data_IF_215123292603
#
_entry.id   IF_215123292603
#
_cell.length_a   1.000
_cell.length_b   1.000
_cell.length_c   1.000
_cell.angle_alpha   90.00
_cell.angle_beta   90.00
_cell.angle_gamma   90.00
#
_symmetry.space_group_name_H-M   'P 1'
#
loop_
_entity.id
_entity.type
_entity.pdbx_description
1 polymer ?
#
# COMPACT_ATOMS: atom_id res chain seq x y z
N UNK A 1 20.51 5.70 11.72
CA UNK A 1 20.91 7.03 12.35
C UNK A 1 20.72 7.80 11.34
N UNK A 2 20.20 9.20 11.77
CA UNK A 2 20.28 10.30 10.82
C UNK A 2 19.98 11.60 11.16
N UNK A 3 20.58 12.78 10.32
CA UNK A 3 20.66 13.59 10.82
C UNK A 3 20.01 14.72 9.36
N UNK A 4 19.38 15.56 9.83
CA UNK A 4 19.11 16.98 8.71
C UNK A 4 19.95 17.25 7.88
N UNK A 5 19.63 17.00 6.06
CA UNK A 5 20.74 17.83 5.88
C UNK A 5 20.25 19.05 4.79
N UNK A 6 18.53 19.07 4.82
CA UNK A 6 17.96 20.38 3.66
C UNK A 6 18.25 21.57 4.55
N UNK A 7 18.38 22.66 4.05
CA UNK A 7 18.74 23.91 4.35
C UNK A 7 17.82 24.17 5.16
N UNK A 8 16.80 23.87 5.35
CA UNK A 8 15.60 24.48 6.24
C UNK A 8 16.16 23.83 7.43
N UNK A 9 16.37 22.19 7.49
CA UNK A 9 16.95 22.27 8.40
C UNK A 9 18.25 22.69 9.56
N UNK A 10 18.98 22.51 8.52
CA UNK A 10 20.65 23.14 9.28
C UNK A 10 20.38 24.43 9.43
N UNK A 11 19.48 25.07 8.99
CA UNK A 11 19.29 26.82 9.42
C UNK A 11 18.03 26.99 11.20
N UNK A 12 17.02 26.60 10.53
CA UNK A 12 15.85 26.16 12.04
C UNK A 12 15.93 25.41 13.01
N UNK A 13 16.68 24.05 12.80
CA UNK A 13 16.29 23.23 13.37
C UNK A 13 18.16 22.43 14.26
N UNK A 14 18.90 23.02 13.44
CA UNK A 14 20.45 22.53 13.79
C UNK A 14 21.37 23.21 13.79
N UNK A 15 21.29 24.61 13.29
CA UNK A 15 22.34 25.69 13.43
C UNK A 15 23.11 25.27 12.89
N UNK A 16 23.39 24.22 12.05
CA UNK A 16 25.13 23.72 11.86
C UNK A 16 25.23 24.22 10.21
N UNK A 17 26.55 24.47 9.50
CA UNK A 17 27.08 24.79 8.50
C UNK A 17 27.23 23.18 7.90
N UNK A 18 27.24 23.27 6.77
CA UNK A 18 27.78 22.08 5.57
C UNK A 18 28.87 21.20 6.01
N UNK A 19 29.52 22.33 6.21
CA UNK A 19 30.87 21.20 6.74
C UNK A 19 30.80 20.61 8.46
N UNK A 20 29.85 21.01 9.08
CA UNK A 20 29.57 20.52 10.69
C UNK A 20 29.09 19.57 10.37
N UNK A 21 27.48 19.57 9.25
CA UNK A 21 27.28 18.32 9.25
C UNK A 21 27.70 17.14 8.62
N UNK A 22 28.43 17.16 8.17
CA UNK A 22 29.84 16.19 7.13
C UNK A 22 30.08 16.07 8.09
N UNK A 23 31.19 16.31 9.31
CA UNK A 23 31.83 16.25 10.33
C UNK A 23 31.15 14.93 11.57
N UNK A 24 30.41 15.54 11.52
CA UNK A 24 28.87 14.83 12.10
C UNK A 24 28.68 13.57 11.46
N UNK A 25 28.37 13.38 10.31
CA UNK A 25 27.75 12.22 9.71
C UNK A 25 29.51 11.15 10.01
N UNK A 26 30.28 11.78 9.35
CA UNK A 26 31.82 10.76 9.63
C UNK A 26 31.79 10.28 11.48
N UNK A 27 32.11 11.25 12.18
CA UNK A 27 32.45 10.81 13.49
C UNK A 27 31.68 10.00 13.90
N UNK A 28 30.19 10.21 13.75
CA UNK A 28 29.02 9.24 14.40
C UNK A 28 29.00 7.94 13.59
N UNK A 29 28.98 8.09 12.13
CA UNK A 29 29.02 6.70 11.56
C UNK A 29 30.20 5.87 12.17
N UNK A 30 31.57 6.68 12.01
CA UNK A 30 32.68 5.55 12.13
C UNK A 30 32.57 5.09 13.58
N UNK A 31 32.01 5.50 14.40
CA UNK A 31 31.79 5.04 16.13
C UNK A 31 30.51 3.97 15.94
N UNK A 32 29.98 4.18 14.75
CA UNK A 32 28.51 3.02 15.15
C UNK A 32 28.89 1.76 14.36
N UNK A 33 30.16 2.23 13.45
CA UNK A 33 30.58 1.07 12.80
C UNK A 33 31.64 0.03 13.69
N UNK A 34 32.54 0.58 14.94
CA UNK A 34 32.94 0.01 16.25
C UNK A 34 32.21 -0.89 16.75
N UNK A 35 30.58 -1.29 16.35
CA UNK A 35 29.95 -2.15 17.12
C UNK A 35 28.76 -2.80 16.61
N UNK A 36 28.49 -2.55 15.66
CA UNK A 36 27.63 -3.01 14.61
C UNK A 36 28.01 -2.95 13.27
N UNK A 37 27.82 -4.52 12.66
CA UNK A 37 27.81 -4.71 11.11
C UNK A 37 27.03 -3.92 10.03
N UNK A 38 26.03 -3.85 10.39
CA UNK A 38 24.80 -3.04 9.71
C UNK A 38 24.88 -1.76 10.18
N UNK A 39 25.27 -0.50 9.67
CA UNK A 39 24.85 0.48 10.24
C UNK A 39 24.50 1.34 8.73
N UNK A 40 22.46 2.28 9.21
CA UNK A 40 22.14 2.47 8.31
C UNK A 40 22.81 4.55 8.31
N UNK A 41 22.51 5.31 7.39
CA UNK A 41 22.69 6.96 7.20
C UNK A 41 21.52 7.37 6.79
N UNK A 42 20.28 8.11 6.98
CA UNK A 42 19.57 8.31 6.66
C UNK A 42 19.34 10.05 6.80
N UNK A 43 19.98 10.86 5.61
CA UNK A 43 19.79 12.47 5.08
C UNK A 43 18.25 12.52 5.77
N UNK A 44 17.96 13.38 6.66
CA UNK A 44 16.90 13.32 6.98
C UNK A 44 16.21 14.83 6.63
N UNK A 45 15.24 15.00 5.11
CA UNK A 45 14.97 15.41 4.19
C UNK A 45 15.45 15.86 3.09
N UNK A 46 16.03 14.44 2.62
CA UNK A 46 17.01 14.21 1.65
C UNK A 46 16.21 14.90 0.49
N UNK A 47 15.14 15.04 -0.03
CA UNK A 47 14.15 15.28 -0.97
C UNK A 47 14.00 16.97 -1.21
N UNK A 48 14.07 17.50 -0.26
CA UNK A 48 14.72 18.80 -0.50
C UNK A 48 16.18 19.42 0.22
N UNK A 49 16.70 19.28 -0.21
CA UNK A 49 18.55 18.62 0.18
C UNK A 49 19.14 19.41 -1.38
N UNK A 50 19.76 19.99 -1.18
CA UNK A 50 20.73 20.38 -2.74
C UNK A 50 20.81 19.04 -3.16
N UNK A 51 21.25 19.05 -4.28
CA UNK A 51 21.22 17.47 -4.99
C UNK A 51 22.85 17.22 -4.63
N UNK A 52 23.84 18.06 -5.16
CA UNK A 52 25.33 17.95 -4.32
C UNK A 52 25.83 17.66 -3.24
N UNK A 53 25.01 18.56 -2.56
CA UNK A 53 25.15 18.46 -0.65
C UNK A 53 24.76 16.74 -0.22
N UNK A 54 23.76 16.85 -1.14
CA UNK A 54 23.69 15.16 -0.60
C UNK A 54 24.02 14.29 -1.36
N UNK A 55 24.98 14.18 -2.50
CA UNK A 55 25.71 13.36 -2.95
C UNK A 55 26.93 13.28 -1.81
N UNK A 56 27.11 14.28 -1.63
CA UNK A 56 28.35 14.62 -0.49
C UNK A 56 28.18 13.80 0.56
N UNK A 57 27.18 14.79 1.07
CA UNK A 57 26.53 14.35 2.51
C UNK A 57 26.50 11.93 2.61
N UNK A 58 26.08 11.48 1.42
CA UNK A 58 25.82 10.08 1.36
C UNK A 58 27.11 9.70 1.18
N UNK A 59 28.00 10.26 0.67
CA UNK A 59 29.33 9.94 0.40
C UNK A 59 30.27 9.85 1.58
N UNK A 60 30.01 10.59 2.14
CA UNK A 60 30.65 10.85 4.14
C UNK A 60 30.53 9.97 4.62
N UNK A 61 29.20 9.43 4.06
CA UNK A 61 28.46 8.43 5.41
C UNK A 61 29.25 7.13 4.88
N UNK A 62 28.85 6.79 3.62
CA UNK A 62 29.49 5.70 3.03
C UNK A 62 31.15 5.15 3.79
N UNK A 63 32.16 6.42 3.41
CA UNK A 63 33.49 6.37 3.42
C UNK A 63 33.66 6.17 5.16
N UNK A 64 32.52 6.51 6.17
CA UNK A 64 32.53 6.59 7.21
C UNK A 64 31.75 4.71 7.63
N UNK A 65 32.11 4.28 6.92
CA UNK A 65 31.32 2.44 7.10
C UNK A 65 30.22 2.63 6.86
N UNK A 66 29.33 3.12 6.41
CA UNK A 66 27.72 3.24 6.21
C UNK A 66 27.41 1.59 5.30
N UNK A 67 26.77 0.81 5.55
CA UNK A 67 26.47 -0.10 4.85
C UNK A 67 24.63 -0.45 4.24
N UNK A 68 23.95 0.95 4.48
CA UNK A 68 23.10 0.88 3.88
C UNK A 68 22.77 2.57 4.06
N UNK A 69 22.15 3.32 2.87
CA UNK A 69 21.87 4.33 2.44
C UNK A 69 20.42 4.39 2.30
N UNK A 70 19.53 5.18 3.38
CA UNK A 70 18.09 5.82 3.12
C UNK A 70 17.58 6.88 2.76
N UNK A 71 17.12 7.11 1.45
CA UNK A 71 16.66 8.68 0.99
C UNK A 71 15.47 8.52 1.59
N UNK A 72 15.02 9.76 2.84
CA UNK A 72 13.89 9.99 2.90
C UNK A 72 12.89 10.67 2.23
N UNK A 73 11.63 10.76 2.16
CA UNK A 73 10.75 12.14 1.52
C UNK A 73 10.37 12.59 2.72
N UNK A 74 10.45 12.88 3.71
CA UNK A 74 10.32 13.35 5.14
C UNK A 74 8.86 13.73 5.27
N UNK A 75 8.31 14.79 3.91
CA UNK A 75 7.23 15.68 4.39
C UNK A 75 6.02 15.00 3.51
N UNK A 76 6.45 14.06 2.64
CA UNK A 76 5.75 13.44 1.27
C UNK A 76 5.27 14.30 0.10
N UNK A 77 6.64 15.50 -0.12
CA UNK A 77 6.18 16.20 -1.30
C UNK A 77 6.50 16.22 -2.45
N UNK A 78 7.86 14.86 -2.70
CA UNK A 78 7.73 15.00 -4.04
C UNK A 78 7.41 14.00 -4.49
N UNK A 79 7.12 13.92 -6.16
CA UNK A 79 6.39 13.35 -7.37
C UNK A 79 7.44 12.53 -7.86
N UNK A 80 6.55 11.19 -8.02
CA UNK A 80 7.52 10.00 -8.73
C UNK A 80 8.70 9.93 -9.72
N UNK A 81 7.99 11.03 -10.72
CA UNK A 81 9.60 11.66 -11.58
C UNK A 81 10.48 12.20 -11.00
N UNK A 82 10.47 13.23 -9.95
CA UNK A 82 11.34 13.96 -9.36
C UNK A 82 12.40 13.06 -8.74
N UNK A 83 11.48 11.75 -8.06
CA UNK A 83 12.60 11.21 -6.92
C UNK A 83 13.24 10.21 -7.84
N UNK A 84 12.37 9.40 -9.22
CA UNK A 84 13.53 8.61 -9.88
C UNK A 84 14.66 9.39 -10.31
N UNK A 85 14.61 10.91 -10.78
CA UNK A 85 15.40 11.67 -11.16
C UNK A 85 16.30 12.00 -10.13
N UNK A 86 15.85 11.78 -8.89
CA UNK A 86 17.03 11.97 -7.80
C UNK A 86 17.99 10.83 -7.52
N UNK A 87 17.21 9.78 -8.05
CA UNK A 87 18.19 8.42 -7.57
C UNK A 87 18.86 8.11 -9.30
N UNK A 88 18.43 9.14 -10.29
CA UNK A 88 19.16 8.60 -11.27
C UNK A 88 20.57 9.31 -11.05
N UNK A 89 20.47 10.73 -10.31
CA UNK A 89 21.41 11.38 -9.90
C UNK A 89 22.35 11.45 -9.32
N UNK A 90 21.71 10.44 -7.78
CA UNK A 90 22.95 9.73 -7.10
C UNK A 90 23.40 8.59 -7.49
N UNK A 91 22.83 7.62 -8.49
CA UNK A 91 24.01 6.70 -8.80
C UNK A 91 24.68 7.76 -10.42
N UNK A 92 24.93 8.45 -10.28
CA UNK A 92 26.09 8.90 -11.18
C UNK A 92 27.10 9.87 -10.40
N UNK A 93 26.83 10.20 -8.86
CA UNK A 93 27.60 11.26 -8.39
C UNK A 93 28.42 10.44 -6.74
N UNK A 94 27.61 8.88 -6.38
CA UNK A 94 28.01 8.83 -5.94
C UNK A 94 29.09 7.39 -5.85
N UNK A 95 30.04 7.34 -6.02
CA UNK A 95 31.01 6.27 -6.14
C UNK A 95 31.09 5.25 -5.94
N UNK A 96 30.27 4.81 -4.47
CA UNK A 96 30.26 3.75 -4.35
C UNK A 96 29.00 2.78 -4.26
N UNK A 97 27.97 3.98 -4.81
CA UNK A 97 26.45 4.10 -5.31
C UNK A 97 25.95 2.12 -5.30
N UNK A 98 26.36 1.05 -5.87
CA UNK A 98 26.45 -0.46 -5.69
C UNK A 98 26.96 -1.15 -5.15
N UNK A 99 27.80 -0.46 -4.22
CA UNK A 99 28.38 -1.04 -2.80
C UNK A 99 27.24 -1.23 -1.63
N UNK A 100 26.48 -0.10 -1.90
CA UNK A 100 25.72 -0.17 -0.26
C UNK A 100 23.94 -0.45 -0.47
N UNK A 101 23.52 -0.61 0.44
CA UNK A 101 21.66 -1.01 0.01
C UNK A 101 21.27 0.44 0.00
N UNK A 102 20.78 0.77 -1.19
CA UNK A 102 19.65 2.16 -0.91
C UNK A 102 18.31 1.84 -0.46
N UNK A 103 17.97 2.12 0.99
CA UNK A 103 16.72 2.46 1.47
C UNK A 103 15.86 3.61 0.73
N UNK A 104 14.68 3.43 0.56
CA UNK A 104 13.71 4.61 0.91
C UNK A 104 13.01 4.99 1.60
N UNK A 105 12.09 6.17 2.16
CA UNK A 105 11.63 6.04 3.15
C UNK A 105 10.44 7.57 2.46
N UNK A 106 9.38 6.66 2.26
CA UNK A 106 8.36 8.18 1.68
C UNK A 106 7.40 8.10 2.60
N UNK A 107 6.73 9.39 3.06
CA UNK A 107 5.72 10.09 3.89
C UNK A 107 4.35 10.14 2.96
N UNK A 108 3.45 10.21 3.10
CA UNK A 108 1.95 9.76 2.32
C UNK A 108 0.70 11.06 2.57
N UNK A 109 1.96 12.24 2.79
CA UNK A 109 1.16 13.75 2.62
C UNK A 109 0.48 14.03 1.14
N UNK A 110 0.63 13.90 0.33
CA UNK A 110 0.06 13.95 -0.71
C UNK A 110 -0.23 12.74 -1.34
N UNK A 111 -0.02 11.54 -0.64
CA UNK A 111 -0.95 10.29 -1.11
C UNK A 111 0.35 9.59 -2.05
N UNK A 112 1.39 9.48 -2.08
CA UNK A 112 2.42 9.28 -3.47
C UNK A 112 3.46 8.92 -2.81
N UNK A 113 3.47 8.25 -1.43
CA UNK A 113 4.14 7.45 -0.58
C UNK A 113 4.45 6.24 -1.93
N UNK A 114 3.65 5.20 -1.90
CA UNK A 114 3.73 3.96 -2.61
C UNK A 114 4.24 4.72 -3.77
N UNK A 115 3.62 5.33 -5.12
CA UNK A 115 4.39 5.72 -6.16
C UNK A 115 5.60 6.17 -6.13
N UNK A 116 5.94 6.77 -5.45
CA UNK A 116 7.30 7.29 -4.88
C UNK A 116 8.96 5.90 -4.50
N UNK A 117 7.94 5.29 -3.36
CA UNK A 117 8.65 3.99 -3.51
C UNK A 117 9.03 3.03 -4.66
N UNK A 118 8.01 2.61 -5.43
CA UNK A 118 8.18 2.45 -6.22
C UNK A 118 9.15 2.84 -7.48
N UNK A 119 9.12 4.16 -8.12
CA UNK A 119 9.91 4.67 -8.56
C UNK A 119 11.27 4.64 -8.26
N UNK A 120 11.70 4.66 -7.32
CA UNK A 120 13.08 4.50 -6.28
C UNK A 120 13.74 2.97 -6.91
N UNK A 121 12.82 2.45 -6.87
CA UNK A 121 12.88 0.69 -7.22
C UNK A 121 13.03 0.55 -8.74
N UNK A 122 12.39 1.42 -9.51
CA UNK A 122 12.97 1.16 -11.41
C UNK A 122 14.15 1.90 -11.19
N UNK A 123 14.59 2.72 -10.34
CA UNK A 123 16.06 3.69 -10.67
C UNK A 123 16.89 3.18 -9.74
N UNK A 124 16.62 1.94 -8.70
CA UNK A 124 18.29 1.21 -8.55
C UNK A 124 18.32 1.06 -6.80
N UNK A 125 16.97 1.83 -6.01
CA UNK A 125 16.50 1.28 -4.60
C UNK A 125 16.52 -0.23 -4.80
N UNK A 126 16.92 -0.56 -3.53
CA UNK A 126 17.06 -2.32 -2.88
C UNK A 126 16.19 -2.36 -1.67
N UNK A 127 16.15 -1.37 -1.17
CA UNK A 127 15.02 -1.43 -0.09
C UNK A 127 13.99 -0.67 0.26
N UNK A 128 12.53 -0.78 0.57
CA UNK A 128 11.71 0.06 1.26
C UNK A 128 11.46 -0.17 2.72
N UNK A 129 11.23 0.97 3.06
CA UNK A 129 10.71 1.18 4.45
C UNK A 129 9.16 2.10 4.39
N UNK A 130 8.77 1.44 5.36
CA UNK A 130 7.10 1.56 5.13
C UNK A 130 6.68 1.17 6.29
N UNK A 131 5.53 0.60 6.59
CA UNK A 131 4.65 0.15 7.61
C UNK A 131 3.06 -0.02 6.67
N UNK A 132 3.04 -1.47 7.63
CA UNK A 132 1.56 -2.29 7.24
C UNK A 132 0.11 -1.41 7.48
N UNK A 133 -0.48 -1.34 6.65
CA UNK A 133 -1.78 -0.17 6.82
C UNK A 133 -1.30 1.15 6.55
N UNK A 134 0.35 1.46 6.40
CA UNK A 134 0.65 2.88 6.03
C UNK A 134 0.91 4.13 7.41
N UNK A 135 0.44 3.37 8.27
CA UNK A 135 0.22 3.87 9.67
C UNK A 135 1.44 4.86 9.54
N UNK A 136 2.09 5.71 10.11
CA UNK A 136 2.77 6.95 10.87
C UNK A 136 2.94 8.80 11.15
N UNK A 137 3.61 9.07 11.27
CA UNK A 137 3.50 10.66 10.91
C UNK A 137 2.32 11.12 10.18
N UNK A 138 1.43 11.82 10.72
CA UNK A 138 0.50 12.66 9.75
C UNK A 138 -0.20 11.56 9.19
N UNK A 139 -0.20 11.57 7.90
CA UNK A 139 -0.70 10.97 6.71
C UNK A 139 -0.12 9.52 6.65
N UNK A 140 0.81 9.82 7.38
CA UNK A 140 1.32 7.88 7.37
C UNK A 140 2.70 7.84 6.10
N UNK A 141 3.01 6.86 6.26
CA UNK A 141 4.32 6.26 5.60
C UNK A 141 3.43 5.51 3.99
N UNK A 142 4.36 4.77 3.03
CA UNK A 142 4.43 3.89 2.48
C UNK A 142 3.72 2.52 2.82
N UNK A 143 2.34 2.19 2.20
CA UNK A 143 1.96 0.92 2.54
C UNK A 143 1.91 -0.28 2.02
N UNK A 144 3.00 -1.07 2.87
CA UNK A 144 3.82 -1.99 2.24
C UNK A 144 2.91 -3.06 1.87
N UNK A 145 2.15 -3.22 2.14
CA UNK A 145 1.11 -3.92 1.22
C UNK A 145 0.54 -3.77 0.66
N UNK A 146 0.42 -2.50 -0.38
CA UNK A 146 0.17 -2.42 -1.28
C UNK A 146 1.71 -1.89 -2.43
N UNK A 147 2.81 -2.07 -1.81
CA UNK A 147 3.88 -1.46 -2.98
C UNK A 147 4.33 -3.73 -2.79
N UNK A 148 3.93 -4.49 -1.93
CA UNK A 148 4.58 -5.46 -1.95
C UNK A 148 3.54 -6.29 -3.39
N UNK A 149 2.19 -5.96 -3.49
CA UNK A 149 0.84 -6.49 -4.24
C UNK A 149 1.13 -5.21 -6.06
N UNK A 150 1.92 -4.88 -5.60
CA UNK A 150 2.31 -3.83 -6.60
C UNK A 150 3.55 -4.63 -7.76
N UNK A 151 4.75 -4.80 -6.57
CA UNK A 151 5.85 -5.66 -6.91
C UNK A 151 5.41 -7.27 -7.47
N UNK A 152 3.87 -7.77 -7.12
CA UNK A 152 4.08 -9.05 -7.34
C UNK A 152 2.81 -9.07 -8.73
N UNK A 153 2.00 -7.95 -8.33
CA UNK A 153 1.18 -7.77 -9.69
C UNK A 153 2.15 -7.36 -11.10
N UNK A 154 3.12 -6.70 -11.02
CA UNK A 154 3.84 -5.81 -12.17
C UNK A 154 5.32 -5.91 -11.85
N UNK A 155 5.37 -7.53 -12.00
CA UNK A 155 6.55 -8.30 -11.86
C UNK A 155 7.42 -7.90 -13.04
N UNK A 156 6.47 -8.16 -14.15
CA UNK A 156 6.84 -7.89 -15.74
C UNK A 156 7.66 -6.81 -15.97
N UNK A 157 7.67 -5.73 -14.92
CA UNK A 157 8.31 -4.31 -15.28
C UNK A 157 9.36 -3.96 -14.00
N UNK A 158 8.81 -4.16 -12.99
CA UNK A 158 9.99 -4.12 -11.86
C UNK A 158 11.05 -5.06 -12.11
N UNK A 159 10.38 -6.68 -12.06
CA UNK A 159 11.71 -7.61 -12.29
C UNK A 159 12.36 -8.22 -11.47
N UNK A 160 11.96 -7.31 -9.70
CA UNK A 160 12.60 -7.49 -8.57
C UNK A 160 11.66 -9.24 -8.03
N UNK A 161 12.80 -9.85 -7.43
CA UNK A 161 12.91 -10.39 -6.58
C UNK A 161 12.13 -10.19 -4.92
N UNK A 162 10.97 -10.70 -4.14
CA UNK A 162 11.35 -10.33 -3.06
C UNK A 162 10.88 -11.86 -2.31
N UNK A 163 10.63 -11.81 -0.61
CA UNK A 163 10.05 -12.70 -0.02
C UNK A 163 9.31 -12.69 0.46
N UNK A 164 8.37 -12.02 0.20
CA UNK A 164 7.06 -11.28 0.41
C UNK A 164 6.12 -12.67 0.41
N UNK A 165 5.64 -13.30 1.49
CA UNK A 165 4.42 -14.19 1.37
C UNK A 165 3.02 -13.42 1.27
N UNK A 166 2.59 -12.74 0.24
CA UNK A 166 1.12 -11.83 0.01
C UNK A 166 0.37 -12.50 0.56
N UNK A 167 -0.16 -13.85 0.91
CA UNK A 167 -0.99 -14.44 1.30
C UNK A 167 -1.18 -13.88 2.95
N UNK A 168 -0.16 -13.72 3.20
CA UNK A 168 -0.52 -13.30 4.42
C UNK A 168 -1.22 -11.68 4.97
N UNK A 169 -1.05 -11.19 4.16
CA UNK A 169 -1.17 -9.64 4.12
C UNK A 169 -2.30 -8.81 4.61
N UNK A 170 -3.61 -9.83 4.63
CA UNK A 170 -4.40 -9.28 4.67
C UNK A 170 -4.75 -9.61 6.31
N UNK A 171 -4.51 -10.84 7.20
CA UNK A 171 -4.53 -11.13 8.16
C UNK A 171 -3.19 -10.45 8.93
N UNK A 172 -2.31 -9.82 8.38
CA UNK A 172 -1.16 -8.78 8.99
C UNK A 172 -1.82 -7.53 9.33
N UNK A 173 -2.24 -7.30 8.65
CA UNK A 173 -3.02 -5.67 8.02
C UNK A 173 -4.25 -6.31 9.13
N UNK A 174 -5.14 -7.25 9.22
CA UNK A 174 -6.31 -6.80 10.50
C UNK A 174 -5.57 -7.14 12.04
N UNK A 175 -4.46 -7.81 12.05
CA UNK A 175 -3.82 -7.66 13.72
C UNK A 175 -3.40 -6.30 14.02
N UNK A 176 -2.56 -4.82 12.78
CA UNK A 176 -1.79 -4.10 13.10
C UNK A 176 -3.52 -3.76 13.03
N UNK A 177 -4.79 -3.21 12.70
CA UNK A 177 -5.22 -2.81 12.70
C UNK A 177 -6.14 -2.71 14.04
N UNK A 178 -6.38 -3.89 14.94
CA UNK A 178 -6.47 -3.90 15.88
C UNK A 178 -5.56 -3.45 17.25
N UNK A 179 -4.58 -3.22 16.95
CA UNK A 179 -3.37 -3.14 17.79
C UNK A 179 -3.28 -1.51 17.63
N UNK A 180 -3.67 -1.07 16.54
CA UNK A 180 -3.06 0.18 16.08
C UNK A 180 -4.45 0.73 16.95
N UNK A 181 -5.51 0.69 16.99
CA UNK A 181 -7.16 0.71 17.13
C UNK A 181 -7.48 1.75 15.75
N UNK A 182 -6.98 1.78 14.85
CA UNK A 182 -7.22 2.35 13.46
C UNK A 182 -7.83 1.39 12.89
N UNK A 183 -9.18 1.60 12.54
CA UNK A 183 -9.65 1.01 11.46
C UNK A 183 -9.39 1.07 10.06
N UNK A 184 -9.44 -0.26 9.46
CA UNK A 184 -9.27 -0.17 7.91
C UNK A 184 -10.55 0.47 6.85
N UNK A 185 -9.86 1.54 6.41
CA UNK A 185 -11.19 2.03 5.04
C UNK A 185 -11.43 1.10 4.07
N UNK A 186 -12.44 1.15 3.80
CA UNK A 186 -13.64 0.14 2.95
C UNK A 186 -12.50 0.05 1.46
N UNK A 187 -12.25 1.05 1.41
CA UNK A 187 -11.81 1.05 -0.15
C UNK A 187 -10.25 1.28 -0.23
N UNK A 188 -9.73 1.13 0.76
CA UNK A 188 -8.24 0.58 1.12
C UNK A 188 -7.70 0.03 0.11
N UNK A 189 -6.82 0.24 -0.58
CA UNK A 189 -5.97 -0.91 -1.82
C UNK A 189 -5.89 -2.14 -1.34
N UNK A 190 -6.16 -3.03 -2.09
CA UNK A 190 -5.23 -4.32 -1.67
C UNK A 190 -6.17 -5.03 -0.61
N UNK A 191 -5.70 -4.83 0.65
CA UNK A 191 -6.39 -5.20 1.97
C UNK A 191 -7.98 -4.80 2.91
N UNK A 192 -8.52 -3.50 1.93
CA UNK A 192 -10.12 -3.25 1.86
C UNK A 192 -10.85 -3.70 1.99
N UNK A 193 -11.98 -3.99 2.52
CA UNK A 193 -12.94 -4.56 2.02
C UNK A 193 -13.65 -4.44 1.13
N UNK A 194 -13.89 -3.53 0.22
CA UNK A 194 -14.40 -3.48 -1.08
C UNK A 194 -13.36 -3.49 -2.13
N UNK A 195 -11.94 -3.78 -1.65
CA UNK A 195 -10.84 -3.53 -2.86
C UNK A 195 -11.09 -4.98 -3.70
N UNK A 196 -11.89 -6.33 -3.13
CA UNK A 196 -12.09 -7.33 -4.50
C UNK A 196 -14.07 -7.50 -4.72
N UNK A 197 -15.03 -6.28 -4.47
CA UNK A 197 -16.19 -6.14 -4.48
C UNK A 197 -16.32 -5.65 -5.84
N UNK A 198 -17.62 -6.81 -6.65
CA UNK A 198 -17.94 -6.03 -7.94
C UNK A 198 -19.14 -5.61 -7.64
N UNK A 199 -19.65 -4.18 -8.02
CA UNK A 199 -21.40 -3.86 -7.55
C UNK A 199 -22.31 -3.80 -9.07
N UNK A 200 -21.42 -3.91 -10.42
CA UNK A 200 -21.97 -3.21 -11.40
C UNK A 200 -22.03 -4.69 -12.23
N UNK A 201 -23.45 -4.61 -12.31
CA UNK A 201 -23.92 -5.87 -13.39
C UNK A 201 -23.41 -6.68 -14.31
N UNK A 202 -22.36 -5.53 -14.95
CA UNK A 202 -21.89 -5.47 -16.37
C UNK A 202 -19.97 -6.37 -15.77
N UNK A 203 -20.20 -6.18 -14.76
CA UNK A 203 -18.36 -6.47 -13.95
C UNK A 203 -18.82 -7.58 -13.53
N UNK A 204 -19.91 -7.91 -12.79
CA UNK A 204 -20.70 -9.12 -12.19
C UNK A 204 -20.25 -10.45 -13.27
N UNK A 205 -21.18 -9.77 -14.48
CA UNK A 205 -21.40 -10.62 -15.55
C UNK A 205 -19.61 -11.09 -16.53
N UNK A 206 -18.99 -10.28 -16.43
CA UNK A 206 -17.74 -10.21 -17.15
C UNK A 206 -16.68 -11.26 -15.73
N UNK A 207 -16.70 -10.87 -14.96
CA UNK A 207 -16.22 -11.67 -13.34
C UNK A 207 -16.52 -12.75 -14.03
N UNK A 208 -17.80 -13.56 -13.99
CA UNK A 208 -18.27 -14.85 -13.98
C UNK A 208 -17.96 -15.62 -15.12
N UNK A 209 -17.43 -14.99 -16.20
CA UNK A 209 -16.85 -15.37 -17.37
C UNK A 209 -15.37 -15.50 -17.27
N UNK A 210 -14.84 -14.53 -17.27
CA UNK A 210 -13.99 -14.65 -16.61
C UNK A 210 -13.00 -13.77 -15.73
N UNK A 211 -12.39 -13.87 -14.27
CA UNK A 211 -12.45 -13.43 -13.53
C UNK A 211 -11.00 -12.38 -13.69
N UNK A 212 -10.13 -12.57 -14.55
CA UNK A 212 -9.36 -11.36 -15.04
C UNK A 212 -9.67 -10.58 -16.08
N UNK A 213 -10.91 -10.37 -16.34
CA UNK A 213 -11.55 -9.34 -16.66
C UNK A 213 -11.15 -8.32 -16.02
N UNK A 214 -11.55 -8.12 -14.41
CA UNK A 214 -11.59 -7.13 -13.49
C UNK A 214 -10.58 -7.27 -12.35
N UNK A 215 -10.12 -8.13 -11.88
CA UNK A 215 -8.97 -9.11 -10.67
C UNK A 215 -8.14 -8.65 -11.36
N UNK A 216 -7.03 -8.00 -11.32
CA UNK A 216 -5.07 -8.20 -10.93
C UNK A 216 -4.94 -8.72 -10.07
N UNK A 217 -5.57 -8.87 -8.76
CA UNK A 217 -5.30 -9.69 -7.78
C UNK A 217 -6.55 -10.47 -7.33
N UNK A 218 -6.50 -11.51 -6.86
CA UNK A 218 -7.57 -12.17 -6.10
C UNK A 218 -7.23 -12.36 -4.44
N UNK A 219 -8.69 -12.19 -3.90
CA UNK A 219 -8.37 -12.08 -2.52
C UNK A 219 -7.97 -13.53 -2.01
N UNK A 220 -7.74 -14.57 -2.71
CA UNK A 220 -6.55 -15.52 -2.13
C UNK A 220 -5.56 -15.17 -1.82
N UNK A 221 -4.92 -14.81 -3.22
CA UNK A 221 -3.57 -14.28 -3.20
C UNK A 221 -2.98 -13.45 -2.15
N UNK A 222 -3.98 -12.06 -1.63
CA UNK A 222 -3.46 -11.30 -0.65
C UNK A 222 -3.95 -12.15 0.68
N UNK A 223 -4.68 -12.95 0.84
CA UNK A 223 -4.97 -13.73 1.95
C UNK A 223 -6.71 -13.15 2.22
N UNK A 224 -7.30 -12.14 1.88
CA UNK A 224 -8.50 -11.41 1.69
C UNK A 224 -9.63 -12.84 1.44
N UNK A 225 -10.82 -12.82 3.04
CA UNK A 225 -11.87 -13.29 2.76
C UNK A 225 -12.13 -13.46 1.18
N UNK A 226 -12.77 -14.78 0.49
CA UNK A 226 -13.53 -14.54 -0.45
C UNK A 226 -14.49 -13.28 -0.95
N UNK A 227 -14.40 -12.63 -2.07
CA UNK A 227 -15.27 -11.95 -2.55
C UNK A 227 -16.85 -12.05 -2.13
N UNK A 228 -17.09 -11.60 -1.00
CA UNK A 228 -18.78 -11.08 -1.49
C UNK A 228 -19.00 -10.03 -2.32
N UNK A 229 -20.02 -10.38 -3.20
CA UNK A 229 -21.00 -9.68 -4.14
C UNK A 229 -21.71 -8.90 -3.39
N UNK A 230 -21.72 -7.88 -2.79
CA UNK A 230 -22.56 -7.44 -1.83
C UNK A 230 -23.79 -6.80 -3.06
N UNK A 231 -25.07 -7.27 -2.53
CA UNK A 231 -26.01 -6.89 -3.25
C UNK A 231 -26.77 -5.92 -3.04
N UNK A 232 -26.58 -4.77 -3.93
CA UNK A 232 -27.48 -3.59 -3.92
C UNK A 232 -28.44 -3.61 -4.93
N UNK A 233 -28.67 -2.21 -4.79
CA UNK A 233 -29.66 -1.66 -5.93
C UNK A 233 -29.78 -2.12 -7.67
N UNK A 234 -27.93 -1.89 -7.91
CA UNK A 234 -27.43 -2.21 -9.11
C UNK A 234 -27.47 -3.42 -9.54
N UNK A 235 -27.34 -4.73 -8.51
CA UNK A 235 -27.64 -5.70 -8.72
C UNK A 235 -28.15 -6.36 -9.74
N UNK A 236 -27.99 -7.71 -10.02
CA UNK A 236 -28.94 -8.57 -11.46
C UNK A 236 -29.20 -9.63 -10.52
N UNK A 237 -30.32 -10.45 -11.21
CA UNK A 237 -31.15 -11.99 -10.60
C UNK A 237 -30.39 -12.56 -10.46
N UNK A 238 -28.87 -12.95 -11.36
CA UNK A 238 -28.14 -13.91 -11.56
C UNK A 238 -27.35 -13.64 -9.98
N UNK A 239 -26.68 -12.47 -9.82
CA UNK A 239 -25.96 -12.12 -8.19
C UNK A 239 -26.98 -13.12 -6.93
N UNK A 240 -28.46 -12.21 -6.97
CA UNK A 240 -29.37 -12.31 -5.75
C UNK A 240 -29.13 -14.53 -6.07
N UNK A 241 -29.39 -14.59 -6.79
CA UNK A 241 -29.76 -16.39 -7.08
C UNK A 241 -28.66 -16.74 -6.45
N UNK A 242 -27.52 -16.71 -6.74
CA UNK A 242 -26.47 -17.19 -6.32
C UNK A 242 -25.84 -17.13 -4.85
N UNK A 243 -25.95 -15.98 -4.27
CA UNK A 243 -25.90 -15.56 -2.79
C UNK A 243 -27.05 -16.20 -2.00
N UNK A 244 -28.38 -16.39 -2.65
CA UNK A 244 -29.50 -17.23 -1.75
C UNK A 244 -29.34 -18.69 -1.91
N UNK A 245 -28.77 -18.97 -2.98
CA UNK A 245 -28.09 -20.47 -3.13
C UNK A 245 -27.01 -20.71 -1.89
N UNK A 246 -26.09 -19.96 -1.82
CA UNK A 246 -24.77 -19.64 -0.83
C UNK A 246 -25.37 -19.92 0.36
N UNK A 247 -26.81 -19.08 1.16
CA UNK A 247 -27.25 -19.42 2.22
C UNK A 247 -27.98 -20.80 2.10
N UNK A 248 -28.33 -21.40 1.98
CA UNK A 248 -28.64 -22.76 1.74
C UNK A 248 -30.07 -22.90 0.56
N UNK A 249 -30.56 -21.57 0.37
CA UNK A 249 -32.14 -21.18 -0.12
C UNK A 249 -31.95 -22.17 -2.02
N UNK A 250 -32.85 -22.81 -2.32
CA UNK A 250 -33.28 -23.39 -3.78
C UNK A 250 -34.24 -22.60 -4.06
N UNK A 251 -34.12 -21.62 -4.90
CA UNK A 251 -35.16 -20.62 -5.83
C UNK A 251 -35.27 -21.52 -7.15
N UNK A 252 -36.22 -22.01 -7.84
CA UNK A 252 -36.04 -22.10 -9.43
C UNK A 252 -36.76 -20.91 -9.91
N UNK A 253 -36.31 -21.09 -11.23
CA UNK A 253 -36.39 -19.94 -12.35
C UNK A 253 -37.88 -19.49 -12.21
N UNK A 254 -38.97 -19.84 -11.65
CA UNK A 254 -40.35 -19.24 -11.64
C UNK A 254 -40.55 -18.10 -10.74
N UNK A 255 -39.62 -18.58 -9.26
CA UNK A 255 -39.51 -18.16 -8.02
C UNK A 255 -38.96 -17.34 -8.21
N UNK A 256 -37.86 -17.05 -9.23
CA UNK A 256 -36.68 -15.83 -9.35
C UNK A 256 -37.30 -14.94 -9.39
N UNK A 257 -38.28 -14.59 -10.40
CA UNK A 257 -39.15 -13.06 -10.81
C UNK A 257 -39.63 -12.49 -9.72
N UNK A 258 -40.31 -12.93 -8.91
CA UNK A 258 -40.70 -12.55 -7.35
C UNK A 258 -39.61 -12.33 -6.08
N UNK A 259 -39.09 -13.41 -6.39
CA UNK A 259 -38.01 -13.03 -4.71
C UNK A 259 -37.10 -11.30 -5.38
N UNK A 260 -36.99 -11.88 -6.62
CA UNK A 260 -35.63 -10.46 -7.45
C UNK A 260 -36.44 -8.81 -7.49
N UNK A 261 -38.01 -9.18 -7.22
CA UNK A 261 -38.62 -8.01 -6.91
C UNK A 261 -38.76 -7.53 -5.52
N UNK A 262 -38.97 -8.60 -4.24
CA UNK A 262 -39.04 -8.43 -3.24
C UNK A 262 -37.64 -8.02 -3.17
N UNK A 263 -36.51 -8.33 -3.43
CA UNK A 263 -34.76 -7.83 -3.18
C UNK A 263 -34.88 -5.90 -3.85
N UNK A 264 -35.86 -6.07 -4.96
CA UNK A 264 -35.45 -4.67 -5.27
C UNK A 264 -36.06 -3.61 -4.06
N UNK A 265 -37.27 -4.02 -3.72
CA UNK A 265 -37.86 -2.89 -2.32
C UNK A 265 -36.75 -3.20 -1.48
N UNK A 266 -36.23 -4.36 -1.01
CA UNK A 266 -35.36 -3.80 0.24
C UNK A 266 -34.08 -2.83 -0.31
N UNK A 267 -33.65 -3.39 -1.31
CA UNK A 267 -32.01 -2.69 -2.10
C UNK A 267 -32.45 -1.15 -2.50
N UNK A 268 -33.69 -0.65 -2.43
CA UNK A 268 -34.22 0.86 -2.85
C UNK A 268 -34.01 1.63 -1.41
N UNK A 269 -34.06 0.89 -0.24
CA UNK A 269 -34.15 1.15 1.28
C UNK A 269 -33.03 1.29 1.66
N UNK A 270 -31.95 0.60 1.66
CA UNK A 270 -30.77 0.27 2.26
C UNK A 270 -29.49 0.24 0.77
N UNK A 271 -28.39 0.82 1.32
CA UNK A 271 -27.30 0.98 0.27
C UNK A 271 -26.60 -0.26 -0.18
N UNK A 272 -26.38 -1.58 0.79
CA UNK A 272 -26.46 -2.84 0.79
C UNK A 272 -27.48 -4.11 1.50
N UNK A 273 -27.71 -5.08 0.74
CA UNK A 273 -28.92 -6.01 1.71
C UNK A 273 -27.73 -7.05 2.32
N UNK A 274 -27.83 -6.81 3.43
CA UNK A 274 -27.39 -8.15 4.46
C UNK A 274 -27.58 -9.67 4.38
N UNK A 275 -27.14 -9.94 5.21
CA UNK A 275 -27.52 -12.01 4.67
C UNK A 275 -28.72 -12.24 5.59
N UNK A 276 -28.96 -11.02 6.55
CA UNK A 276 -29.86 -10.80 7.51
C UNK A 276 -31.48 -10.37 6.46
N UNK A 277 -31.18 -9.20 6.25
CA UNK A 277 -32.49 -8.76 5.25
C UNK A 277 -33.08 -9.72 4.37
N UNK A 278 -31.87 -11.09 3.44
CA UNK A 278 -32.31 -12.04 2.56
C UNK A 278 -32.65 -13.37 3.57
N UNK A 279 -32.41 -13.65 4.70
CA UNK A 279 -33.08 -14.56 5.46
C UNK A 279 -34.28 -14.16 5.91
N UNK A 280 -34.23 -12.67 6.13
CA UNK A 280 -36.20 -11.97 6.57
C UNK A 280 -37.09 -11.64 5.16
N UNK A 281 -36.50 -11.70 4.01
CA UNK A 281 -36.99 -11.60 3.08
C UNK A 281 -37.64 -12.83 2.51
N UNK A 282 -36.68 -14.38 2.73
CA UNK A 282 -36.83 -15.46 2.21
C UNK A 282 -37.73 -15.96 3.03
N UNK A 283 -37.95 -15.48 4.69
CA UNK A 283 -39.20 -16.12 5.44
C UNK A 283 -40.18 -15.96 4.99
N UNK A 284 -40.03 -14.28 4.75
CA UNK A 284 -42.14 -13.66 4.00
C UNK A 284 -42.06 -14.38 2.70
N UNK A 285 -41.26 -14.63 2.42
CA UNK A 285 -41.82 -15.70 1.57
C UNK A 285 -41.83 -16.98 0.98
N UNK A 286 -41.66 -17.56 1.77
CA UNK A 286 -42.01 -18.73 2.13
C UNK A 286 -43.30 -18.76 2.84
N UNK A 287 -43.90 -18.01 3.45
CA UNK A 287 -45.17 -17.95 4.27
C UNK A 287 -46.33 -17.33 3.61
N UNK A 288 -45.79 -16.90 2.54
CA UNK A 288 -47.03 -15.93 1.25
C UNK A 288 -46.78 -14.92 2.46
N UNK A 289 -46.65 -14.08 2.69
CA UNK A 289 -46.89 -12.70 3.67
C UNK A 289 -46.09 -11.94 2.87
N UNK A 290 -47.10 -11.12 1.83
CA UNK A 290 -46.53 -10.36 1.13
C UNK A 290 -46.54 -8.78 1.65
#
# INVERSE_FOLDING_TARGET
>A
MFIATSPIHREAKLHMTKAQVLATIDEMVRYARQFFEVVEFSPEDATRTEADFLATAIQTAIDAGATVINIPDTVGYTNPVEFGQLFDFLQQHVASFNEVTFSVHCHDDLGLAVANSLAAIAHGATRIEGTINGIGERAGNAALEEVAAALHVRHDYYQVDDHIQLSETWATSQLISQAAEMPIPHNKAVIGANAFAHESGIHQDGMLKNPQTYEILTPASVGAPKTTLPLGKLSGSHAVMQKLQQLGYQIDAQQMSAVFAQFKRIAEQVDIVCDADLKAMMANFETGVA
#
